data_IF_547952848844
#
_entry.id   IF_547952848844
#
_cell.length_a   1.000
_cell.length_b   1.000
_cell.length_c   1.000
_cell.angle_alpha   90.00
_cell.angle_beta   90.00
_cell.angle_gamma   90.00
#
_symmetry.space_group_name_H-M   'P 1'
#
loop_
_entity.id
_entity.type
_entity.pdbx_description
1 polymer ?
#
# COMPACT_ATOMS: atom_id res chain seq x y z
N UNK A 1 26.41 10.16 15.32
CA UNK A 1 24.84 10.35 15.30
C UNK A 1 24.26 9.07 14.84
N UNK A 2 23.88 8.19 15.81
CA UNK A 2 22.63 7.10 15.51
C UNK A 2 21.30 7.12 14.63
N UNK A 3 21.40 6.74 13.14
CA UNK A 3 20.14 7.55 13.04
C UNK A 3 19.36 5.56 12.23
N UNK A 4 18.30 5.06 13.58
CA UNK A 4 17.48 3.83 13.01
C UNK A 4 16.39 4.21 12.30
N UNK A 5 16.01 3.58 11.23
CA UNK A 5 14.99 3.54 10.35
C UNK A 5 14.06 1.81 10.50
N UNK A 6 13.06 1.92 10.86
CA UNK A 6 12.09 0.68 11.29
C UNK A 6 11.81 0.64 9.80
N UNK A 7 11.71 -0.34 8.96
CA UNK A 7 10.97 -0.48 7.54
C UNK A 7 12.17 -0.36 6.41
N UNK A 8 12.17 -1.10 5.66
CA UNK A 8 13.14 -1.27 4.63
C UNK A 8 12.63 -0.83 3.00
N UNK A 9 11.40 -0.28 2.62
CA UNK A 9 11.07 0.10 1.86
C UNK A 9 10.65 1.65 1.69
N UNK A 10 10.31 1.76 0.46
CA UNK A 10 9.84 3.47 -0.12
C UNK A 10 10.58 4.36 0.78
N UNK A 11 9.83 4.53 2.09
CA UNK A 11 10.10 5.77 2.69
C UNK A 11 11.48 5.63 3.52
N UNK A 12 11.75 4.31 4.29
CA UNK A 12 12.97 4.15 4.92
C UNK A 12 14.26 4.03 4.03
N UNK A 13 14.09 3.26 3.10
CA UNK A 13 15.45 3.26 2.14
C UNK A 13 15.62 4.48 1.70
N UNK A 14 14.81 5.29 0.92
CA UNK A 14 14.79 6.74 0.37
C UNK A 14 15.63 7.26 1.50
N UNK A 15 15.24 7.43 3.36
CA UNK A 15 15.58 8.09 3.83
C UNK A 15 17.16 7.36 4.46
N UNK A 16 17.14 6.52 4.75
CA UNK A 16 18.53 5.72 4.79
C UNK A 16 19.67 6.46 3.78
N UNK A 17 19.30 6.02 2.36
CA UNK A 17 20.05 6.44 1.57
C UNK A 17 20.23 7.93 1.30
N UNK A 18 19.26 9.23 1.81
CA UNK A 18 19.50 10.40 1.72
C UNK A 18 20.44 10.71 2.94
N UNK A 19 19.87 10.29 3.99
CA UNK A 19 20.89 10.67 4.82
C UNK A 19 22.23 10.53 4.95
N UNK A 20 22.72 9.10 4.59
CA UNK A 20 23.93 9.13 3.96
C UNK A 20 24.82 9.28 3.14
N UNK A 21 24.07 10.16 1.99
CA UNK A 21 24.60 11.19 1.28
C UNK A 21 24.80 12.40 1.48
N UNK A 22 23.91 12.71 2.77
CA UNK A 22 23.95 14.28 3.15
C UNK A 22 25.11 14.34 4.46
N UNK A 23 25.73 13.17 5.30
CA UNK A 23 26.60 13.24 6.13
C UNK A 23 27.40 11.56 6.00
N UNK A 24 28.52 11.53 5.32
CA UNK A 24 29.00 10.32 5.29
C UNK A 24 29.27 9.39 6.67
N UNK A 25 29.37 10.58 7.67
CA UNK A 25 29.78 9.95 8.77
C UNK A 25 28.42 9.50 9.72
N UNK A 26 27.56 9.85 8.94
CA UNK A 26 25.70 9.24 9.92
C UNK A 26 26.01 7.58 10.28
N UNK A 27 25.85 6.96 10.82
CA UNK A 27 25.66 5.77 10.97
C UNK A 27 24.15 5.60 10.96
N UNK A 28 23.96 4.75 10.07
CA UNK A 28 22.12 4.01 9.38
C UNK A 28 22.26 2.93 9.71
N UNK A 29 20.97 2.51 10.69
CA UNK A 29 20.49 1.09 10.48
C UNK A 29 19.34 1.06 10.16
N UNK A 30 18.91 0.22 9.13
CA UNK A 30 17.39 -0.04 8.90
C UNK A 30 16.87 -1.22 9.73
N UNK A 31 16.13 -1.67 10.32
CA UNK A 31 15.27 -2.85 10.91
C UNK A 31 14.05 -2.99 10.04
N UNK A 32 14.17 -4.38 9.31
CA UNK A 32 13.14 -5.33 8.14
C UNK A 32 12.78 -6.28 8.50
N UNK A 33 11.29 -6.43 8.92
CA UNK A 33 10.80 -7.80 9.37
C UNK A 33 11.13 -8.76 8.28
N UNK A 34 11.08 -8.52 7.08
CA UNK A 34 11.05 -9.44 6.11
C UNK A 34 12.63 -9.47 4.68
N UNK A 35 12.74 -10.50 4.25
CA UNK A 35 14.24 -10.35 3.60
C UNK A 35 14.31 -9.31 2.58
N UNK A 36 13.12 -8.67 1.99
CA UNK A 36 13.10 -7.96 0.45
C UNK A 36 13.01 -6.14 1.06
N UNK A 37 13.80 -5.57 0.65
CA UNK A 37 14.18 -4.17 0.95
C UNK A 37 13.95 -3.25 -0.63
N UNK A 38 13.23 -2.20 -0.28
CA UNK A 38 13.53 -0.99 -1.68
C UNK A 38 13.02 -2.02 -3.15
N UNK A 39 11.63 -2.33 -3.19
CA UNK A 39 10.81 -3.20 -3.85
C UNK A 39 9.54 -2.08 -4.70
N UNK A 40 9.42 -2.55 -5.51
CA UNK A 40 8.32 -1.65 -6.33
C UNK A 40 6.92 -2.63 -6.14
N UNK A 41 6.48 -2.22 -4.99
CA UNK A 41 5.07 -2.90 -4.83
C UNK A 41 4.02 -2.97 -6.15
N UNK A 42 3.69 -1.36 -6.45
CA UNK A 42 2.54 -1.67 -7.62
C UNK A 42 2.99 -2.48 -8.78
N UNK A 43 4.23 -2.74 -9.27
CA UNK A 43 4.79 -3.54 -9.89
C UNK A 43 3.96 -5.23 -10.06
N UNK A 44 4.15 -5.43 -8.65
CA UNK A 44 3.07 -6.94 -8.20
C UNK A 44 1.78 -7.55 -9.50
N UNK A 45 1.12 -6.89 -9.32
CA UNK A 45 0.17 -7.30 -10.14
C UNK A 45 0.96 -7.76 -11.95
N UNK A 46 1.42 -6.50 -12.60
CA UNK A 46 2.26 -6.35 -13.90
C UNK A 46 2.85 -7.73 -13.89
N UNK A 47 3.63 -8.31 -12.70
CA UNK A 47 4.46 -9.39 -12.75
C UNK A 47 3.94 -10.83 -12.54
N UNK A 48 2.63 -10.70 -11.68
CA UNK A 48 1.81 -11.89 -11.92
C UNK A 48 0.69 -11.91 -13.66
N UNK A 49 0.76 -11.23 -13.88
CA UNK A 49 -0.03 -11.07 -14.86
C UNK A 49 0.83 -12.19 -16.01
N UNK A 50 2.18 -11.71 -16.07
CA UNK A 50 3.54 -12.08 -17.01
C UNK A 50 4.34 -13.63 -16.42
N UNK A 51 4.16 -14.58 -17.23
CA UNK A 51 4.56 -16.09 -16.34
C UNK A 51 5.78 -15.75 -16.68
N UNK A 52 6.70 -14.49 -17.80
CA UNK A 52 8.18 -14.68 -17.92
C UNK A 52 8.86 -13.70 -16.72
N UNK A 53 8.33 -13.01 -16.20
CA UNK A 53 8.30 -12.07 -15.38
C UNK A 53 8.73 -12.51 -13.72
N UNK A 54 9.86 -12.24 -13.07
CA UNK A 54 10.23 -13.10 -11.73
C UNK A 54 9.40 -11.84 -10.83
N UNK A 55 9.15 -12.20 -9.34
CA UNK A 55 9.00 -10.99 -8.31
C UNK A 55 10.54 -10.36 -8.08
N UNK A 56 11.42 -11.09 -8.07
CA UNK A 56 12.56 -10.37 -8.01
C UNK A 56 13.11 -9.13 -9.08
N UNK A 57 12.07 -9.06 -10.17
CA UNK A 57 12.37 -8.16 -10.72
C UNK A 57 12.32 -7.12 -10.29
N UNK A 58 11.44 -6.96 -9.58
CA UNK A 58 10.85 -5.98 -8.74
C UNK A 58 11.24 -5.43 -7.49
N UNK A 59 12.52 -5.70 -7.35
CA UNK A 59 13.98 -5.43 -6.27
C UNK A 59 14.44 -4.46 -6.86
N UNK A 60 14.21 -3.23 -6.94
CA UNK A 60 15.18 -1.70 -7.12
C UNK A 60 16.36 -2.05 -6.83
N UNK A 61 16.91 -2.65 -5.89
CA UNK A 61 18.16 -2.50 -4.85
C UNK A 61 18.30 -3.76 -3.69
N UNK A 62 18.88 -4.53 -3.48
CA UNK A 62 19.01 -5.45 -2.71
C UNK A 62 19.65 -5.08 -1.71
N UNK A 63 19.58 -5.93 -0.14
CA UNK A 63 20.04 -5.10 1.46
C UNK A 63 21.74 -4.92 1.14
N UNK A 64 22.37 -6.34 0.07
CA UNK A 64 24.35 -6.13 0.17
C UNK A 64 24.64 -4.66 -0.15
N UNK A 65 23.55 -4.11 -1.90
CA UNK A 65 23.92 -2.80 -2.03
C UNK A 65 24.11 -1.73 -1.26
N UNK A 66 22.93 -1.79 -0.33
CA UNK A 66 22.81 -0.63 0.57
C UNK A 66 24.14 -0.85 1.59
N UNK A 67 23.98 -2.01 2.08
CA UNK A 67 25.55 -2.38 2.82
C UNK A 67 26.69 -1.66 2.40
N UNK A 68 27.40 -1.97 1.17
CA UNK A 68 28.38 -1.77 0.38
C UNK A 68 28.19 0.21 0.65
N UNK A 69 27.08 0.42 0.87
CA UNK A 69 27.36 1.93 0.87
C UNK A 69 27.25 2.82 2.64
N UNK A 70 27.37 1.57 3.10
CA UNK A 70 27.85 1.77 4.56
C UNK A 70 26.54 2.07 5.60
N UNK A 71 25.15 1.44 5.12
CA UNK A 71 24.07 1.57 5.64
C UNK A 71 23.63 -0.14 6.25
N UNK A 72 23.78 0.04 7.44
CA UNK A 72 23.61 -1.26 8.29
C UNK A 72 22.10 -1.38 7.82
N UNK A 73 21.92 -3.01 6.92
CA UNK A 73 20.54 -3.41 7.07
C UNK A 73 20.29 -4.40 7.73
N UNK A 74 19.27 -4.90 8.23
CA UNK A 74 19.20 -5.52 9.32
C UNK A 74 17.84 -6.79 8.66
N UNK A 75 17.62 -7.38 7.24
CA UNK A 75 16.39 -8.01 7.27
C UNK A 75 16.45 -9.28 8.48
N UNK A 76 15.09 -9.51 8.17
CA UNK A 76 14.48 -11.11 9.09
C UNK A 76 14.25 -10.62 10.46
N UNK A 77 14.40 -9.40 11.07
CA UNK A 77 14.46 -8.03 12.21
C UNK A 77 13.21 -7.37 12.43
N UNK A 78 12.34 -8.34 13.20
CA UNK A 78 11.23 -7.74 13.82
C UNK A 78 11.08 -6.32 15.07
N UNK A 79 11.17 -4.91 14.86
CA UNK A 79 11.25 -4.49 15.65
C UNK A 79 9.73 -4.47 16.40
N UNK A 80 9.46 -4.83 18.05
CA UNK A 80 8.04 -5.18 18.37
C UNK A 80 8.17 -3.51 19.55
N UNK A 81 9.56 -2.77 19.97
CA UNK A 81 9.44 -2.04 20.94
C UNK A 81 10.08 -0.86 20.66
N UNK A 82 9.89 0.48 21.37
CA UNK A 82 10.60 1.55 21.43
C UNK A 82 10.58 2.19 22.52
N UNK A 83 11.79 2.33 23.15
CA UNK A 83 11.86 3.20 24.81
C UNK A 83 12.40 4.15 24.62
N UNK A 84 11.70 5.34 24.72
CA UNK A 84 11.66 6.84 23.97
C UNK A 84 12.43 7.32 25.30
N UNK A 85 12.58 6.50 26.24
CA UNK A 85 13.17 7.33 27.28
C UNK A 85 15.06 6.75 27.14
N UNK A 86 14.96 5.38 27.30
CA UNK A 86 16.33 4.84 26.87
C UNK A 86 16.55 5.31 25.39
N UNK A 87 15.98 5.83 24.54
CA UNK A 87 16.32 6.02 22.88
C UNK A 87 16.59 4.53 22.53
N UNK A 88 16.16 3.58 22.52
CA UNK A 88 16.27 2.09 22.11
C UNK A 88 14.83 1.72 21.62
N UNK A 89 15.26 1.27 20.40
CA UNK A 89 14.49 0.17 19.26
C UNK A 89 15.08 -1.36 19.63
N UNK A 90 14.26 -2.01 20.38
CA UNK A 90 14.09 -3.57 20.51
C UNK A 90 12.85 -4.21 19.88
N UNK A 91 13.43 -6.02 19.33
CA UNK A 91 12.24 -6.83 18.76
C UNK A 91 13.17 -8.26 18.98
N UNK A 92 12.87 -9.07 17.74
CA UNK A 92 13.20 -10.39 17.77
C UNK A 92 13.46 -10.69 16.27
N UNK A 93 14.44 -11.55 16.34
CA UNK A 93 14.63 -12.30 14.60
C UNK A 93 13.94 -12.97 14.37
N UNK A 94 14.41 -13.32 13.43
CA UNK A 94 13.04 -14.44 12.53
C UNK A 94 13.75 -15.99 13.56
N UNK A 95 15.00 -16.34 13.88
CA UNK A 95 14.92 -17.48 14.84
C UNK A 95 14.45 -17.04 15.80
N UNK A 96 14.15 -15.74 17.02
CA UNK A 96 13.54 -15.64 18.11
C UNK A 96 14.74 -15.11 18.69
N UNK A 97 15.88 -14.13 18.24
CA UNK A 97 16.79 -13.90 19.08
C UNK A 97 16.44 -12.72 19.30
N UNK A 98 16.77 -11.85 20.58
CA UNK A 98 16.17 -10.45 20.65
C UNK A 98 17.39 -9.73 20.17
N UNK A 99 17.09 -8.46 19.85
CA UNK A 99 18.15 -7.62 19.35
C UNK A 99 17.54 -5.92 20.44
N UNK A 100 18.52 -5.44 20.11
CA UNK A 100 17.98 -4.02 20.49
C UNK A 100 19.25 -2.77 19.88
N UNK A 101 18.57 -2.10 19.70
CA UNK A 101 19.15 -0.84 18.90
C UNK A 101 19.36 0.67 18.96
N UNK A 102 20.13 1.41 19.70
CA UNK A 102 19.99 2.92 20.13
C UNK A 102 20.27 3.37 19.22
N UNK A 103 18.98 4.70 19.30
CA UNK A 103 19.37 5.93 18.30
C UNK A 103 19.06 7.47 19.01
N UNK A 104 19.88 8.75 17.82
CA UNK A 104 19.59 10.08 18.33
C UNK A 104 18.39 10.27 17.47
N UNK A 105 18.33 9.68 16.34
CA UNK A 105 16.66 9.86 15.83
C UNK A 105 16.77 8.47 15.10
N UNK A 106 14.76 8.51 15.00
CA UNK A 106 14.32 7.60 14.69
C UNK A 106 13.27 7.75 13.72
N UNK A 107 13.45 6.88 12.36
CA UNK A 107 12.07 6.69 11.76
C UNK A 107 11.42 5.45 11.72
N UNK A 108 10.04 5.79 11.78
CA UNK A 108 9.14 4.80 11.73
C UNK A 108 8.51 4.83 10.34
N UNK A 109 8.49 3.86 9.41
CA UNK A 109 8.34 3.48 8.08
C UNK A 109 8.00 2.24 7.57
N UNK A 110 6.65 1.66 8.88
CA UNK A 110 6.32 0.70 8.36
C UNK A 110 5.16 -0.03 7.91
N UNK A 111 5.07 1.42 7.14
CA UNK A 111 4.17 0.71 6.06
C UNK A 111 2.69 0.39 6.34
N UNK A 112 1.94 0.03 5.89
CA UNK A 112 0.68 -0.14 5.49
C UNK A 112 0.06 -2.07 5.53
N UNK A 113 -0.43 -2.32 6.55
CA UNK A 113 -1.32 -3.97 5.92
C UNK A 113 -2.88 -4.00 5.09
N UNK A 114 -2.39 -4.88 4.81
CA UNK A 114 -4.03 -5.04 3.79
C UNK A 114 -5.06 -5.86 4.83
N UNK A 115 -6.20 -5.13 4.95
CA UNK A 115 -7.54 -5.60 5.77
C UNK A 115 -8.13 -6.87 5.43
N UNK A 116 -7.86 -7.59 6.50
CA UNK A 116 -8.44 -8.80 6.33
C UNK A 116 -10.10 -8.88 7.29
N UNK A 117 -11.11 -8.64 6.65
CA UNK A 117 -12.35 -8.81 7.74
C UNK A 117 -12.43 -9.81 8.70
N UNK A 118 -13.11 -9.63 9.34
CA UNK A 118 -14.03 -10.55 10.19
C UNK A 118 -14.62 -11.15 9.44
N UNK A 119 -14.62 -12.11 8.62
CA UNK A 119 -15.66 -12.65 8.04
C UNK A 119 -15.14 -14.78 7.84
N UNK A 120 -16.17 -15.93 8.32
CA UNK A 120 -15.54 -17.08 8.54
C UNK A 120 -14.49 -17.48 7.16
N UNK A 121 -13.85 -18.31 7.38
CA UNK A 121 -13.13 -18.60 6.27
C UNK A 121 -12.49 -17.97 5.29
N UNK A 122 -11.81 -16.25 5.69
CA UNK A 122 -10.90 -15.91 5.35
C UNK A 122 -9.07 -16.33 5.69
N UNK A 123 -9.08 -17.25 6.41
CA UNK A 123 -8.16 -18.00 6.90
C UNK A 123 -7.49 -18.97 6.20
N UNK A 124 -8.72 -19.52 5.40
CA UNK A 124 -8.49 -21.23 4.75
C UNK A 124 -7.38 -21.00 3.67
N UNK A 125 -6.67 -22.02 3.12
CA UNK A 125 -5.57 -22.08 1.93
C UNK A 125 -6.48 -21.77 0.79
N UNK A 126 -5.39 -20.78 -0.15
CA UNK A 126 -6.16 -19.88 -0.99
C UNK A 126 -6.90 -19.10 -1.42
N UNK A 127 -7.20 -18.50 0.63
CA UNK A 127 -7.16 -17.18 0.57
C UNK A 127 -5.74 -16.24 0.90
N UNK A 128 -6.34 -14.96 -0.18
CA UNK A 128 -4.52 -14.29 -0.20
C UNK A 128 -4.93 -13.04 -0.40
N UNK A 129 -3.96 -12.07 0.32
CA UNK A 129 -3.31 -10.62 0.23
C UNK A 129 -2.72 -9.96 -0.62
N UNK A 130 -2.44 -9.37 -1.04
CA UNK A 130 -1.54 -8.61 -2.15
C UNK A 130 -0.64 -7.27 -1.31
N UNK A 131 0.48 -7.01 -0.63
CA UNK A 131 1.01 -6.52 0.29
C UNK A 131 2.13 -6.41 0.15
N UNK A 132 2.81 -7.35 0.38
CA UNK A 132 3.98 -7.49 0.15
C UNK A 132 4.72 -8.52 -0.67
N UNK A 133 6.05 -8.27 -1.42
CA UNK A 133 6.72 -9.39 -2.32
C UNK A 133 6.68 -11.05 -2.67
N UNK A 134 6.26 -11.21 -1.13
CA UNK A 134 6.23 -12.73 -0.74
C UNK A 134 4.72 -13.03 -1.07
N UNK A 135 3.65 -12.52 -0.69
CA UNK A 135 2.46 -12.37 -1.22
C UNK A 135 2.24 -12.73 -2.73
N UNK A 136 3.17 -11.66 -3.65
CA UNK A 136 3.16 -12.26 -5.27
C UNK A 136 4.00 -13.27 -5.55
N UNK A 137 4.73 -13.51 -5.00
CA UNK A 137 5.40 -14.87 -5.09
C UNK A 137 4.35 -15.98 -4.77
N UNK A 138 3.51 -16.38 -3.86
CA UNK A 138 2.55 -17.13 -3.57
C UNK A 138 2.05 -17.02 -4.20
N UNK A 139 1.43 -16.03 -4.85
CA UNK A 139 -0.14 -16.15 -5.81
C UNK A 139 0.92 -16.35 -6.79
N UNK A 140 1.67 -16.35 -7.59
CA UNK A 140 2.28 -16.59 -9.16
C UNK A 140 2.44 -18.18 -8.87
N UNK A 141 2.94 -18.62 -7.61
CA UNK A 141 3.26 -19.87 -7.53
C UNK A 141 2.26 -20.91 -7.55
N UNK A 142 0.71 -20.49 -6.76
CA UNK A 142 -0.54 -20.83 -6.32
C UNK A 142 -0.75 -21.33 -8.32
N UNK A 143 -0.70 -20.30 -8.81
CA UNK A 143 -1.47 -20.03 -10.10
C UNK A 143 -0.59 -20.49 -11.28
N UNK A 144 0.58 -21.03 -10.68
CA UNK A 144 1.70 -22.01 -11.33
C UNK A 144 1.37 -23.44 -11.38
N UNK A 145 1.29 -23.70 -10.12
CA UNK A 145 1.32 -25.05 -9.72
C UNK A 145 0.31 -25.98 -9.33
N UNK A 146 -1.17 -24.75 -9.44
CA UNK A 146 -2.41 -25.28 -9.12
C UNK A 146 -3.30 -24.84 -10.43
N UNK A 147 -4.01 -26.03 -10.91
CA UNK A 147 -4.33 -25.05 -12.07
C UNK A 147 -5.76 -24.62 -11.83
N UNK A 148 -5.52 -22.88 -11.32
CA UNK A 148 -6.30 -22.61 -11.14
C UNK A 148 -6.91 -21.83 -12.28
N UNK A 149 -8.77 -22.09 -12.28
CA UNK A 149 -9.50 -21.92 -13.71
C UNK A 149 -10.58 -20.10 -13.28
N UNK A 150 -10.79 -20.18 -12.01
CA UNK A 150 -11.93 -19.33 -11.43
C UNK A 150 -11.19 -18.47 -10.42
N UNK A 151 -11.20 -17.11 -9.97
CA UNK A 151 -10.60 -16.44 -9.05
C UNK A 151 -11.68 -16.25 -8.55
N UNK A 152 -12.03 -15.67 -6.86
CA UNK A 152 -12.71 -14.12 -6.49
C UNK A 152 -12.04 -13.09 -6.32
N UNK A 153 -12.56 -12.20 -6.14
CA UNK A 153 -11.40 -10.81 -5.55
C UNK A 153 -12.56 -9.84 -4.77
N UNK A 154 -12.50 -10.20 -3.45
CA UNK A 154 -13.14 -9.46 -2.49
C UNK A 154 -12.59 -7.94 -2.24
N UNK A 155 -13.88 -7.37 -2.71
CA UNK A 155 -13.40 -6.12 -3.01
C UNK A 155 -13.08 -5.29 -4.45
N UNK A 156 -13.66 -3.87 -4.27
CA UNK A 156 -13.80 -2.88 -5.86
C UNK A 156 -12.64 -2.12 -5.78
N UNK A 157 -11.65 -1.57 -5.05
CA UNK A 157 -10.42 -0.90 -5.39
C UNK A 157 -9.41 -0.84 -6.27
N UNK A 158 -9.04 -0.06 -6.10
CA UNK A 158 -7.68 0.10 -7.61
C UNK A 158 -7.27 -1.01 -7.47
N UNK A 159 -6.40 -1.53 -6.18
CA UNK A 159 -5.62 -2.89 -6.42
C UNK A 159 -6.92 -4.52 -6.87
N UNK A 160 -7.81 -3.88 -6.55
CA UNK A 160 -8.87 -4.98 -7.12
C UNK A 160 -9.10 -5.18 -8.39
N UNK A 161 -8.95 -3.70 -9.09
CA UNK A 161 -8.94 -3.33 -10.52
C UNK A 161 -7.81 -4.08 -11.30
N UNK A 162 -6.64 -3.66 -10.93
CA UNK A 162 -5.09 -4.28 -11.46
C UNK A 162 -5.31 -5.44 -10.94
N UNK A 163 -5.45 -6.22 -10.29
CA UNK A 163 -5.10 -7.96 -9.90
C UNK A 163 -6.40 -8.33 -11.25
N UNK A 164 -7.46 -8.05 -11.02
CA UNK A 164 -8.57 -8.32 -12.41
C UNK A 164 -8.12 -8.62 -13.03
N UNK A 165 -7.36 -7.38 -13.91
CA UNK A 165 -6.44 -7.57 -14.84
C UNK A 165 -5.51 -8.52 -15.64
N UNK A 166 -4.78 -8.76 -13.77
CA UNK A 166 -3.52 -9.21 -13.91
C UNK A 166 -3.83 -11.16 -14.40
N UNK A 167 -4.33 -11.19 -13.19
CA UNK A 167 -5.57 -12.03 -13.04
C UNK A 167 -6.36 -13.41 -14.66
N UNK A 168 -6.83 -12.35 -15.51
CA UNK A 168 -7.71 -12.35 -16.85
C UNK A 168 -6.60 -12.58 -17.98
N UNK A 169 -5.34 -11.92 -17.54
CA UNK A 169 -3.99 -11.80 -18.61
C UNK A 169 -3.63 -13.78 -18.66
N UNK A 170 -3.76 -14.15 -17.17
CA UNK A 170 -3.73 -15.46 -17.02
C UNK A 170 -4.72 -16.22 -17.42
N UNK A 171 -5.92 -16.05 -18.72
CA UNK A 171 -6.91 -16.85 -18.26
C UNK A 171 -7.96 -17.46 -17.72
N UNK A 172 -7.91 -16.44 -16.31
CA UNK A 172 -8.53 -17.15 -14.89
C UNK A 172 -9.88 -16.44 -15.17
N UNK A 173 -11.49 -16.63 -14.83
CA UNK A 173 -12.17 -16.22 -14.79
C UNK A 173 -12.47 -15.87 -13.30
N UNK A 174 -12.88 -14.19 -13.73
CA UNK A 174 -12.65 -13.31 -12.24
C UNK A 174 -14.05 -13.10 -11.95
N UNK A 175 -14.68 -13.61 -10.87
CA UNK A 175 -15.53 -12.72 -10.29
C UNK A 175 -15.28 -11.57 -9.05
N UNK A 176 -15.61 -10.59 -9.17
CA UNK A 176 -15.62 -9.16 -7.78
C UNK A 176 -16.61 -9.15 -6.96
N UNK A 177 -16.38 -9.36 -5.61
CA UNK A 177 -17.71 -8.90 -4.54
C UNK A 177 -17.56 -8.22 -3.83
N UNK A 178 -18.28 -7.07 -3.17
CA UNK A 178 -18.38 -6.08 -2.17
C UNK A 178 -19.68 -6.28 -1.26
N UNK A 179 -19.61 -5.69 -0.11
CA UNK A 179 -21.16 -5.34 0.20
C UNK A 179 -21.59 -4.11 -0.23
N UNK A 180 -20.72 -2.73 -0.77
CA UNK A 180 -21.07 -1.62 -1.05
C UNK A 180 -22.05 -1.69 -2.20
N UNK A 181 -22.35 -0.94 -2.73
CA UNK A 181 -23.27 -0.39 -3.54
C UNK A 181 -21.88 0.10 -4.61
N UNK A 182 -21.91 -0.10 -5.90
CA UNK A 182 -20.61 0.64 -7.30
C UNK A 182 -19.45 0.25 -7.31
N UNK A 183 -18.74 0.43 -7.86
CA UNK A 183 -17.30 0.46 -8.11
C UNK A 183 -16.48 1.67 -7.71
N UNK A 184 -15.57 1.78 -6.85
CA UNK A 184 -14.47 2.80 -7.04
C UNK A 184 -15.21 4.14 -6.26
N UNK A 185 -15.40 3.60 -4.94
CA UNK A 185 -16.65 4.60 -4.00
C UNK A 185 -15.97 6.07 -3.90
N UNK A 186 -14.88 6.54 -4.19
CA UNK A 186 -14.30 7.69 -4.68
C UNK A 186 -14.54 8.42 -5.85
N UNK A 187 -15.09 7.71 -6.77
CA UNK A 187 -14.97 8.34 -8.38
C UNK A 187 -17.03 8.43 -7.85
N UNK A 188 -17.20 9.51 -9.02
CA UNK A 188 -18.57 9.97 -9.38
C UNK A 188 -18.97 8.78 -9.95
N UNK A 189 -20.92 8.25 -10.05
CA UNK A 189 -21.24 7.83 -10.79
C UNK A 189 -21.11 7.33 -12.14
N UNK A 190 -21.49 8.41 -12.71
CA UNK A 190 -21.09 8.47 -14.46
C UNK A 190 -20.00 7.83 -14.62
N UNK A 191 -18.81 8.44 -13.92
CA UNK A 191 -17.50 7.98 -14.27
C UNK A 191 -16.82 6.21 -13.91
N UNK A 192 -18.01 5.74 -12.62
CA UNK A 192 -17.71 4.95 -12.04
C UNK A 192 -18.54 3.97 -13.18
N UNK A 193 -19.62 4.42 -13.71
CA UNK A 193 -19.91 3.51 -15.04
C UNK A 193 -19.33 3.18 -15.88
N UNK A 194 -18.52 4.35 -16.24
CA UNK A 194 -17.88 3.51 -17.70
C UNK A 194 -16.88 2.65 -17.53
N UNK A 195 -16.09 2.43 -15.95
CA UNK A 195 -15.43 1.63 -15.12
C UNK A 195 -15.88 -0.21 -15.35
N UNK A 196 -16.96 0.18 -15.04
CA UNK A 196 -18.16 -1.29 -15.15
C UNK A 196 -18.51 -1.62 -16.05
N UNK A 197 -18.84 -0.64 -17.45
CA UNK A 197 -18.64 -1.23 -18.68
C UNK A 197 -17.73 -1.78 -19.31
N UNK A 198 -16.38 -1.79 -18.95
CA UNK A 198 -15.17 -2.13 -18.92
C UNK A 198 -15.09 -3.34 -18.35
N UNK A 199 -14.93 -3.34 -17.29
CA UNK A 199 -15.26 -5.18 -16.52
C UNK A 199 -15.86 -5.56 -17.15
N UNK A 200 -16.89 -5.25 -17.10
CA UNK A 200 -17.81 -6.32 -18.08
C UNK A 200 -18.08 -6.57 -19.16
N UNK A 201 -17.21 -5.75 -20.06
CA UNK A 201 -16.99 -6.28 -21.36
C UNK A 201 -15.87 -6.97 -21.88
N UNK A 202 -14.88 -6.86 -20.43
CA UNK A 202 -14.13 -8.02 -20.46
C UNK A 202 -14.72 -9.01 -19.68
N UNK A 203 -15.38 -9.91 -19.69
CA UNK A 203 -15.98 -10.89 -18.95
C UNK A 203 -15.49 -10.82 -17.77
N UNK A 204 -15.44 -10.09 -16.77
CA UNK A 204 -16.04 -10.11 -15.33
C UNK A 204 -17.32 -10.01 -14.69
N UNK A 205 -17.58 -11.00 -13.74
CA UNK A 205 -18.85 -11.10 -13.05
C UNK A 205 -18.62 -10.29 -12.17
N UNK A 206 -19.61 -9.34 -12.02
CA UNK A 206 -19.62 -8.54 -11.08
C UNK A 206 -20.60 -8.42 -10.09
N UNK A 207 -20.84 -8.51 -8.62
CA UNK A 207 -21.60 -8.66 -7.49
C UNK A 207 -21.23 -7.32 -6.46
N UNK A 208 -21.81 -6.30 -6.98
CA UNK A 208 -21.82 -5.17 -6.17
C UNK A 208 -23.28 -5.34 -5.00
N UNK A 209 -22.58 -4.93 -3.70
CA UNK A 209 -23.94 -4.62 -2.84
C UNK A 209 -24.28 -6.17 -1.99
N UNK A 210 -23.37 -7.16 -2.38
CA UNK A 210 -23.53 -8.50 -2.13
C UNK A 210 -22.70 -8.33 -0.63
N UNK A 211 -23.35 -8.45 0.66
CA UNK A 211 -22.79 -8.95 1.78
C UNK A 211 -21.71 -10.39 1.74
N UNK A 212 -20.68 -10.26 1.96
CA UNK A 212 -20.31 -11.88 2.57
C UNK A 212 -20.70 -12.18 3.38
N UNK A 213 -21.10 -13.68 3.66
CA UNK A 213 -21.12 -14.78 4.82
C UNK A 213 -20.06 -15.33 5.48
N UNK A 214 -19.26 -15.64 4.50
CA UNK A 214 -18.41 -16.33 4.99
C UNK A 214 -17.54 -17.34 3.43
N UNK A 215 -16.34 -17.58 3.75
CA UNK A 215 -15.94 -18.66 2.97
C UNK A 215 -15.54 -20.11 3.45
N UNK A 216 -16.35 -20.76 2.58
CA UNK A 216 -15.95 -22.61 3.26
C UNK A 216 -15.63 -23.05 1.28
N UNK A 217 -14.47 -24.39 2.00
CA UNK A 217 -14.19 -25.44 1.18
C UNK A 217 -15.34 -26.02 0.58
N UNK A 218 -15.27 -25.87 -0.58
CA UNK A 218 -16.52 -26.83 -1.69
C UNK A 218 -15.65 -28.34 -2.34
N UNK A 219 -16.73 -28.92 -2.82
CA UNK A 219 -15.95 -29.87 -3.95
C UNK A 219 -15.16 -29.52 -4.88
N UNK A 220 -14.53 -28.93 -5.28
CA UNK A 220 -13.70 -28.59 -6.10
C UNK A 220 -13.67 -27.04 -5.57
N UNK A 221 -12.65 -26.74 -4.47
CA UNK A 221 -11.89 -25.46 -4.34
C UNK A 221 -12.98 -24.86 -3.39
N UNK A 222 -12.74 -23.49 -3.76
CA UNK A 222 -13.09 -22.40 -1.98
C UNK A 222 -15.13 -22.28 -2.88
N UNK A 223 -15.77 -22.22 -1.78
CA UNK A 223 -16.85 -21.03 -2.14
C UNK A 223 -16.80 -19.86 -1.56
N UNK A 224 -17.10 -18.85 -2.39
CA UNK A 224 -17.92 -17.33 -1.17
C UNK A 224 -19.04 -17.41 -0.98
N UNK A 225 -19.76 -17.18 0.02
CA UNK A 225 -20.94 -17.14 0.24
C UNK A 225 -21.25 -15.91 0.62
N UNK A 226 -22.29 -15.85 -0.06
CA UNK A 226 -23.39 -14.03 0.05
C UNK A 226 -24.67 -14.06 0.01
N UNK A 227 -25.12 -13.53 0.51
CA UNK A 227 -26.50 -12.49 0.34
C UNK A 227 -27.12 -13.25 -0.87
N UNK A 228 -27.97 -14.43 -0.99
CA UNK A 228 -28.54 -14.95 -2.50
C UNK A 228 -27.50 -15.08 -3.52
N UNK A 229 -26.26 -15.85 -3.26
CA UNK A 229 -25.42 -15.94 -4.41
C UNK A 229 -24.04 -16.68 -3.88
N UNK A 230 -23.86 -18.02 -4.46
CA UNK A 230 -22.62 -18.85 -4.04
C UNK A 230 -21.74 -18.48 -5.13
N UNK A 231 -20.26 -18.32 -5.29
CA UNK A 231 -19.64 -18.13 -6.05
C UNK A 231 -18.14 -18.64 -5.75
N UNK A 232 -18.20 -19.82 -6.95
CA UNK A 232 -17.06 -20.68 -6.84
C UNK A 232 -15.50 -20.32 -7.26
N UNK A 233 -14.67 -20.50 -6.64
CA UNK A 233 -13.41 -20.31 -6.52
C UNK A 233 -12.25 -21.39 -6.83
N UNK A 234 -11.24 -21.32 -7.46
CA UNK A 234 -9.88 -21.93 -6.96
C UNK A 234 -9.11 -20.73 -6.31
N UNK A 235 -8.70 -19.86 -6.42
CA UNK A 235 -8.65 -18.83 -5.28
C UNK A 235 -9.33 -17.60 -4.83
N UNK A 236 -8.83 -17.38 -3.77
CA UNK A 236 -9.57 -15.91 -3.40
C UNK A 236 -8.63 -14.89 -3.20
N UNK A 237 -8.99 -13.78 -3.74
CA UNK A 237 -7.82 -12.83 -3.44
C UNK A 237 -8.61 -11.23 -2.50
N UNK A 238 -8.09 -11.42 -1.15
CA UNK A 238 -8.75 -10.03 -0.53
C UNK A 238 -8.16 -8.89 -0.70
N UNK A 239 -8.78 -7.82 -1.45
CA UNK A 239 -8.83 -6.21 -1.48
C UNK A 239 -9.57 -5.45 -1.13
N UNK A 240 -9.96 -5.25 0.19
CA UNK A 240 -10.89 -4.57 0.63
C UNK A 240 -10.20 -3.00 1.08
N UNK A 241 -8.87 -2.93 0.69
CA UNK A 241 -8.31 -1.46 1.37
C UNK A 241 -7.27 -2.10 2.48
N UNK A 242 -6.38 -1.20 3.00
CA UNK A 242 -4.95 -1.03 3.68
C UNK A 242 -5.49 -0.41 4.85
N UNK A 243 -4.53 -0.89 6.26
CA UNK A 243 -4.34 -0.47 7.33
C UNK A 243 -2.88 0.22 7.50
N UNK A 244 -2.93 1.72 8.22
CA UNK A 244 -1.57 1.61 8.73
C UNK A 244 -1.15 0.90 9.90
N UNK A 245 0.19 0.91 9.66
CA UNK A 245 0.81 -0.10 10.82
C UNK A 245 1.70 1.00 12.09
N UNK A 246 0.77 1.61 12.71
CA UNK A 246 1.19 2.26 13.96
C UNK A 246 1.15 1.58 15.32
N UNK A 247 1.01 0.67 15.68
CA UNK A 247 0.74 -0.25 16.60
C UNK A 247 2.20 -0.10 17.67
N UNK A 248 3.03 -0.02 16.86
CA UNK A 248 4.60 0.09 17.81
C UNK A 248 4.57 1.44 18.16
N UNK A 249 4.47 2.29 17.63
CA UNK A 249 3.90 4.08 18.02
C UNK A 249 2.69 4.41 19.00
N UNK A 250 1.54 3.82 18.70
CA UNK A 250 0.95 3.67 19.84
C UNK A 250 1.29 3.20 21.54
N UNK A 251 2.12 2.12 21.33
CA UNK A 251 2.55 1.03 22.64
C UNK A 251 3.72 2.23 22.99
N UNK A 252 4.66 3.13 22.20
CA UNK A 252 5.49 4.15 22.35
C UNK A 252 5.13 5.40 23.18
N UNK A 253 3.59 5.18 23.07
CA UNK A 253 2.64 6.41 22.84
C UNK A 253 3.05 7.55 22.53
N UNK A 254 2.97 7.25 21.29
CA UNK A 254 3.24 8.79 20.19
C UNK A 254 1.41 9.04 19.55
N UNK A 255 1.34 9.80 19.36
CA UNK A 255 -0.33 10.36 18.89
C UNK A 255 -0.43 9.68 17.34
N UNK A 256 -1.55 9.37 17.38
CA UNK A 256 -2.45 9.20 15.90
C UNK A 256 -3.05 10.05 15.94
N UNK A 257 -3.50 9.63 14.12
CA UNK A 257 -4.87 10.90 13.92
C UNK A 257 -6.07 9.71 14.29
N UNK A 258 -7.19 10.37 13.13
CA UNK A 258 -8.45 10.00 13.60
C UNK A 258 -8.70 8.40 12.21
N UNK A 259 -7.67 8.30 11.38
CA UNK A 259 -7.33 7.51 10.58
C UNK A 259 -6.04 6.37 11.35
N UNK A 260 -5.89 6.76 12.45
CA UNK A 260 -4.81 5.50 13.65
C UNK A 260 -3.96 5.79 12.34
N UNK A 261 -2.92 6.51 11.77
CA UNK A 261 -1.88 6.53 11.04
C UNK A 261 -1.17 7.18 12.33
N UNK A 262 0.25 7.15 11.80
CA UNK A 262 1.06 8.08 13.09
C UNK A 262 1.27 9.84 12.78
N UNK A 263 0.50 10.50 13.87
CA UNK A 263 0.18 11.92 13.64
C UNK A 263 2.13 12.78 13.38
N UNK A 264 2.28 13.22 12.27
CA UNK A 264 3.19 13.93 11.97
C UNK A 264 2.63 15.76 11.53
N UNK A 265 4.31 16.75 12.00
CA UNK A 265 4.32 17.76 11.51
C UNK A 265 4.60 17.97 10.24
N UNK A 266 4.45 19.10 9.82
CA UNK A 266 4.92 19.41 8.16
C UNK A 266 6.36 18.82 8.31
N UNK A 267 7.02 18.63 8.98
CA UNK A 267 9.01 18.23 8.96
C UNK A 267 8.96 16.42 9.20
N UNK A 268 6.93 16.44 9.36
CA UNK A 268 7.64 14.80 9.85
C UNK A 268 7.97 14.07 11.12
N UNK A 269 7.41 15.36 11.78
CA UNK A 269 8.17 14.71 13.70
C UNK A 269 6.66 14.38 13.66
N UNK A 270 6.89 13.35 14.90
CA UNK A 270 5.75 12.90 15.94
C UNK A 270 5.23 13.57 16.98
N UNK A 271 5.18 13.36 17.71
CA UNK A 271 4.91 13.81 19.58
C UNK A 271 6.14 13.64 19.95
N UNK A 272 6.87 12.87 19.56
CA UNK A 272 8.75 12.82 20.49
C UNK A 272 9.13 13.93 19.86
N UNK A 273 10.51 14.62 19.85
CA UNK A 273 11.61 15.56 19.32
C UNK A 273 12.23 15.10 18.18
N UNK A 274 12.73 12.92 18.48
CA UNK A 274 13.53 12.47 18.09
C UNK A 274 12.98 11.44 17.14
N UNK A 275 11.68 11.59 17.08
CA UNK A 275 11.03 10.37 16.06
C UNK A 275 10.34 11.11 14.94
N UNK A 276 10.54 10.18 13.62
CA UNK A 276 9.85 10.90 12.21
C UNK A 276 9.36 9.86 11.97
N UNK A 277 8.04 9.96 11.34
CA UNK A 277 7.19 9.06 10.72
C UNK A 277 7.15 9.63 9.20
N UNK A 278 6.99 8.39 8.44
CA UNK A 278 6.82 8.60 6.78
C UNK A 278 6.38 7.62 6.01
N UNK A 279 5.93 7.32 4.97
CA UNK A 279 5.20 6.76 4.21
C UNK A 279 3.51 5.97 4.89
N UNK A 280 3.22 4.76 4.46
CA UNK A 280 1.80 4.46 4.81
C UNK A 280 1.32 4.46 5.61
N UNK A 281 2.18 4.51 6.77
CA UNK A 281 2.19 4.34 8.29
C UNK A 281 2.02 5.54 8.90
N UNK A 282 2.04 6.93 7.89
CA UNK A 282 1.74 8.18 8.66
C UNK A 282 0.87 9.05 8.20
N UNK A 283 0.03 10.35 8.78
CA UNK A 283 -0.84 10.82 8.16
C UNK A 283 -0.51 12.44 7.15
N UNK A 284 -1.11 13.02 6.85
CA UNK A 284 -0.43 13.85 6.17
C UNK A 284 -1.59 15.47 6.09
N UNK A 285 -1.19 16.50 5.43
CA UNK A 285 -1.97 17.82 5.51
C UNK A 285 -2.82 17.43 3.86
N UNK A 286 -4.07 17.59 3.69
CA UNK A 286 -4.86 18.06 2.54
C UNK A 286 -4.04 19.25 1.83
N UNK A 287 -3.52 19.25 0.56
CA UNK A 287 -3.27 20.76 0.20
C UNK A 287 -4.10 21.62 -0.01
N UNK A 288 -5.45 21.22 -0.30
CA UNK A 288 -6.73 21.89 -0.70
C UNK A 288 -7.15 22.41 0.81
N UNK A 289 -7.61 21.17 1.84
CA UNK A 289 -8.25 22.04 2.52
C UNK A 289 -7.28 22.23 3.63
N UNK A 290 -6.48 21.70 3.83
CA UNK A 290 -5.86 22.38 5.09
C UNK A 290 -5.82 21.01 6.56
N UNK A 291 -6.59 20.15 5.92
CA UNK A 291 -6.82 19.32 7.01
C UNK A 291 -5.94 17.96 7.03
N UNK A 292 -6.12 17.04 8.31
CA UNK A 292 -5.54 16.10 8.47
C UNK A 292 -6.10 14.65 7.32
N UNK A 293 -5.65 14.24 6.61
CA UNK A 293 -5.57 13.02 5.56
C UNK A 293 -4.84 12.13 5.36
N UNK A 294 -5.27 10.71 5.32
CA UNK A 294 -3.98 9.68 5.12
C UNK A 294 -4.62 9.19 4.21
N UNK A 295 -3.70 9.19 3.06
CA UNK A 295 -3.66 8.47 1.55
C UNK A 295 -2.49 8.11 1.41
N UNK A 296 -2.63 6.75 1.57
CA UNK A 296 -1.44 5.58 1.09
C UNK A 296 -0.62 6.42 -0.30
N UNK A 297 0.32 6.01 -0.48
CA UNK A 297 1.12 6.53 -2.17
C UNK A 297 2.43 6.16 -1.84
N UNK A 298 3.07 5.80 -2.87
CA UNK A 298 4.36 5.27 -3.10
C UNK A 298 5.32 6.47 -3.49
N UNK A 299 4.60 7.77 -4.30
CA UNK A 299 5.39 8.67 -4.64
C UNK A 299 5.84 9.70 -3.17
N UNK A 300 4.44 9.73 -2.42
CA UNK A 300 4.30 10.47 -1.23
C UNK A 300 6.08 9.92 -0.20
N UNK A 301 5.29 8.51 -0.11
CA UNK A 301 6.60 7.81 0.47
C UNK A 301 8.18 8.08 0.59
N UNK A 302 8.64 7.96 -0.65
CA UNK A 302 9.56 8.78 -0.97
C UNK A 302 10.18 9.76 -0.79
N UNK A 303 9.32 10.54 -1.15
CA UNK A 303 9.61 12.48 -0.60
C UNK A 303 9.38 12.60 0.54
N UNK A 304 8.52 12.22 1.51
CA UNK A 304 8.87 12.12 3.23
C UNK A 304 10.33 11.15 3.74
N UNK A 305 10.23 9.94 2.70
CA UNK A 305 12.04 9.70 3.50
C UNK A 305 12.66 10.53 3.30
N UNK A 306 12.90 11.25 1.98
CA UNK A 306 14.03 12.34 1.29
C UNK A 306 13.67 13.28 2.87
N UNK A 307 12.60 14.58 2.92
CA UNK A 307 12.51 15.48 3.79
C UNK A 307 13.37 14.72 5.28
N UNK A 308 12.23 13.47 5.65
CA UNK A 308 13.23 13.10 7.21
C UNK A 308 14.97 12.97 6.91
N UNK A 309 15.40 12.82 5.94
CA UNK A 309 16.90 12.63 5.91
C UNK A 309 17.34 13.95 6.29
N UNK A 310 16.71 14.80 5.34
CA UNK A 310 17.25 16.50 4.96
C UNK A 310 17.15 16.91 6.62
N UNK A 311 15.80 16.84 7.08
CA UNK A 311 15.65 17.10 8.51
C UNK A 311 16.85 16.45 9.65
N UNK A 312 16.87 15.16 9.48
CA UNK A 312 17.81 14.65 10.59
C UNK A 312 19.38 14.84 10.55
N UNK A 313 19.65 15.67 8.82
CA UNK A 313 20.95 15.90 8.76
C UNK A 313 21.07 17.41 9.19
N UNK A 314 19.80 18.04 9.67
CA UNK A 314 19.53 19.74 9.70
C UNK A 314 19.92 20.50 9.06
N UNK A 315 18.98 19.91 7.84
CA UNK A 315 18.53 21.05 6.76
C UNK A 315 17.20 20.94 6.36
N UNK A 316 16.81 22.20 7.30
CA UNK A 316 14.80 21.82 7.54
C UNK A 316 14.27 22.20 6.21
N UNK A 317 13.60 21.22 6.15
CA UNK A 317 12.44 20.65 5.07
C UNK A 317 11.34 20.77 5.63
N UNK A 318 10.19 21.34 5.12
CA UNK A 318 8.66 21.11 5.17
C UNK A 318 8.10 20.28 4.20
N UNK A 319 7.49 19.53 4.00
CA UNK A 319 6.90 18.79 2.85
C UNK A 319 5.45 19.85 2.90
N UNK A 320 5.26 20.22 1.44
CA UNK A 320 3.52 20.68 0.98
C UNK A 320 2.38 19.71 1.63
N UNK A 321 1.70 20.47 1.70
CA UNK A 321 0.25 18.90 1.85
C UNK A 321 0.35 18.28 0.47
N UNK A 322 -0.49 17.39 0.95
CA UNK A 322 -1.06 16.13 -0.63
C UNK A 322 -2.37 16.44 -0.79
N UNK A 323 -2.23 16.13 -2.29
CA UNK A 323 -3.35 16.14 -3.40
C UNK A 323 -4.38 15.05 -3.86
N UNK A 324 -3.75 13.76 -3.31
CA UNK A 324 -3.84 12.34 -3.42
C UNK A 324 -4.31 12.07 -5.01
N UNK A 325 -3.08 12.57 -5.71
CA UNK A 325 -2.90 12.21 -6.84
C UNK A 325 -2.69 10.68 -7.46
N UNK A 326 -3.94 9.89 -7.67
CA UNK A 326 -3.20 8.63 -8.29
C UNK A 326 -3.85 8.26 -9.88
N UNK A 327 -2.89 7.20 -10.18
CA UNK A 327 -3.27 6.46 -11.72
C UNK A 327 -3.69 5.04 -11.41
N UNK A 328 -4.08 4.57 -12.06
CA UNK A 328 -4.27 2.72 -12.23
C UNK A 328 -4.58 2.55 -13.73
N UNK A 329 -4.16 1.81 -14.25
CA UNK A 329 -4.82 0.67 -15.80
C UNK A 329 -5.76 0.07 -15.17
N UNK A 330 -7.27 -0.10 -16.03
CA UNK A 330 -7.76 -1.47 -15.80
C UNK A 330 -8.43 -2.02 -17.47
N UNK A 331 -8.19 -2.68 -18.59
CA UNK A 331 -8.05 -3.31 -19.86
C UNK A 331 -7.85 -1.97 -20.35
N UNK A 332 -8.74 -1.79 -21.25
CA UNK A 332 -8.44 -0.49 -22.21
C UNK A 332 -8.45 0.80 -21.45
N UNK A 333 -8.73 0.75 -20.31
CA UNK A 333 -8.85 2.06 -19.63
C UNK A 333 -7.97 2.96 -18.60
N UNK A 334 -7.60 3.85 -18.71
CA UNK A 334 -6.43 4.66 -17.52
C UNK A 334 -7.43 5.76 -16.78
N UNK A 335 -7.62 5.11 -15.44
CA UNK A 335 -8.44 6.09 -14.40
C UNK A 335 -7.24 6.82 -13.51
N UNK A 336 -7.22 8.15 -13.64
CA UNK A 336 -7.22 9.24 -12.41
C UNK A 336 -7.71 9.81 -11.85
N UNK A 337 -7.21 10.47 -10.14
CA UNK A 337 -7.57 11.37 -9.66
C UNK A 337 -6.76 12.88 -9.25
N UNK A 338 -7.25 13.15 -8.91
CA UNK A 338 -6.24 14.33 -8.42
C UNK A 338 -6.96 15.25 -7.38
N UNK A 339 -6.95 15.81 -6.41
CA UNK A 339 -8.01 16.83 -5.48
C UNK A 339 -9.09 15.89 -4.78
N UNK A 340 -10.20 16.79 -4.70
CA UNK A 340 -11.21 16.33 -4.03
C UNK A 340 -12.46 15.83 -5.11
N UNK A 341 -12.95 14.94 -4.61
CA UNK A 341 -14.15 14.60 -5.45
C UNK A 341 -15.66 15.98 -5.07
N UNK A 342 -16.50 15.71 -5.72
CA UNK A 342 -17.96 16.72 -5.29
C UNK A 342 -18.36 16.91 -3.58
N UNK A 343 -18.30 15.14 -3.26
CA UNK A 343 -18.11 14.70 -2.06
C UNK A 343 -17.42 15.63 -0.63
N UNK A 344 -16.16 14.96 -0.68
CA UNK A 344 -15.32 14.95 -0.32
C UNK A 344 -15.34 16.90 0.01
N UNK A 345 -15.23 17.42 -1.42
CA UNK A 345 -15.15 19.13 -1.18
C UNK A 345 -16.47 19.64 -0.26
N UNK A 346 -17.57 19.00 -0.43
CA UNK A 346 -18.84 19.35 0.43
C UNK A 346 -18.22 18.73 2.04
N UNK A 347 -18.18 17.87 2.27
CA UNK A 347 -17.53 17.42 3.56
C UNK A 347 -16.27 18.45 4.14
N UNK A 348 -15.79 19.30 3.53
CA UNK A 348 -14.60 20.09 3.77
C UNK A 348 -15.39 21.37 3.89
N UNK A 349 -16.64 21.47 3.99
CA UNK A 349 -17.12 22.68 3.68
C UNK A 349 -17.31 23.94 2.78
N UNK A 350 -16.68 23.21 1.64
CA UNK A 350 -16.64 24.31 0.41
C UNK A 350 -17.79 23.91 -0.34
N UNK A 351 -18.12 24.95 -1.64
CA UNK A 351 -19.36 24.70 -2.25
C UNK A 351 -18.59 24.33 -3.48
N UNK A 352 -18.39 23.02 -4.31
CA UNK A 352 -18.23 22.80 -5.60
C UNK A 352 -19.39 23.11 -6.19
N UNK A 353 -18.50 23.16 -8.17
CA UNK A 353 -19.48 22.82 -9.34
C UNK A 353 -18.81 22.06 -9.62
N UNK A 354 -19.26 21.06 -10.16
CA UNK A 354 -19.08 20.34 -11.08
C UNK A 354 -19.68 20.03 -12.69
N UNK A 355 -18.66 19.53 -13.62
CA UNK A 355 -18.54 19.43 -14.54
C UNK A 355 -18.55 18.06 -15.22
N UNK A 356 -19.27 17.02 -16.08
CA UNK A 356 -18.47 16.21 -16.82
C UNK A 356 -18.37 16.54 -18.20
N UNK A 357 -17.58 16.70 -18.97
CA UNK A 357 -17.13 16.52 -19.80
C UNK A 357 -16.47 14.96 -20.85
N UNK A 358 -17.04 14.84 -22.24
CA UNK A 358 -16.27 13.68 -22.95
C UNK A 358 -15.65 14.27 -24.20
N UNK A 359 -14.74 14.05 -24.07
CA UNK A 359 -13.14 14.51 -25.52
C UNK A 359 -12.44 13.85 -25.87
N UNK A 360 -11.78 13.80 -26.80
CA UNK A 360 -10.87 12.88 -27.03
C UNK A 360 -9.61 13.33 -26.70
N UNK A 361 -8.72 12.39 -26.64
CA UNK A 361 -7.60 12.63 -25.78
C UNK A 361 -5.86 13.38 -26.93
N UNK A 362 -6.64 13.69 -27.94
CA UNK A 362 -5.34 14.47 -28.77
C UNK A 362 -6.34 15.57 -29.32
N UNK A 363 -5.51 16.92 -29.15
CA UNK A 363 -6.25 18.18 -30.32
C UNK A 363 -5.56 17.71 -31.70
N UNK A 364 -6.83 18.39 -32.55
CA UNK A 364 -6.63 18.55 -33.64
C UNK A 364 -5.44 18.97 -34.33
N UNK A 365 -5.10 19.79 -33.27
CA UNK A 365 -3.23 20.09 -34.17
C UNK A 365 -2.24 18.94 -33.77
N UNK A 366 -2.52 18.26 -33.26
CA UNK A 366 -1.15 17.11 -33.37
C UNK A 366 -1.15 15.83 -33.72
N UNK A 367 -2.19 16.01 -35.13
CA UNK A 367 -1.94 15.00 -36.16
C UNK A 367 -1.06 15.35 -37.40
N UNK A 368 0.12 15.11 -36.80
CA UNK A 368 1.27 15.23 -37.36
C UNK A 368 2.20 13.20 -37.89
#
# INVERSE_FOLDING_TARGET
MDFVVIGGDAAGMSAASRAKRNRPDIRVTVIEKTQDVSFSACGMPYNIADPSRSMEDLVVREAKAFRNQGIAVLTGHHATRIDRTAKTVSGQTWEGNPFSVSYDALLIATGASAIIPDIPGLDLPGVMVLKHLEDGRRIKDIIQDADVKRSVIIGMGYIAMEMCEALRQRNIHVSMVKPGPGLLPWMEPQLSGVVQQELESSDIALYPGVRILGVEQGEKGLVVRGDGVDIEADMIIVAVGVRPNSGIAVEAGLKTSAYQAILTDSRLRTSDFNIYAAGDCADAFHAVTGQRVWIPLALRANRAGWAVADNVCGKPVSLPGIVGTAVFKVFGLEVARTGLTVQEAQTAGLHPVSGVIQSRSRDRKSVV
#
